data_IF_443769345754
#
_entry.id   IF_443769345754
#
_cell.length_a   1.000
_cell.length_b   1.000
_cell.length_c   1.000
_cell.angle_alpha   90.00
_cell.angle_beta   90.00
_cell.angle_gamma   90.00
#
_symmetry.space_group_name_H-M   'P 1'
#
loop_
_entity.id
_entity.type
_entity.pdbx_description
1 polymer ?
#
# COMPACT_ATOMS: atom_id res chain seq x y z
N UNK A 1 6.53 39.69 73.62
CA UNK A 1 5.93 39.97 72.81
C UNK A 1 6.11 40.82 71.13
N UNK A 2 6.94 41.54 71.16
CA UNK A 2 7.43 42.20 70.47
C UNK A 2 8.09 41.21 69.25
N UNK A 3 9.40 40.32 69.34
CA UNK A 3 9.38 38.63 68.24
C UNK A 3 7.97 38.00 68.00
N UNK A 4 7.19 37.72 68.68
CA UNK A 4 5.75 36.92 67.89
C UNK A 4 5.40 37.95 66.98
N UNK A 5 5.60 39.44 67.19
CA UNK A 5 5.30 40.43 66.10
C UNK A 5 5.81 40.32 64.80
N UNK A 6 6.92 39.78 65.21
CA UNK A 6 8.21 40.29 63.98
C UNK A 6 7.85 38.76 63.18
N UNK A 7 8.02 37.67 64.13
CA UNK A 7 7.64 36.79 63.44
C UNK A 7 6.70 36.33 62.44
N UNK A 8 5.19 36.86 62.99
CA UNK A 8 4.09 37.34 62.20
C UNK A 8 4.08 38.04 60.62
N UNK A 9 4.54 39.16 60.76
CA UNK A 9 5.21 40.51 60.14
C UNK A 9 5.79 39.24 58.79
N UNK A 10 7.46 38.55 59.27
CA UNK A 10 7.72 38.30 58.45
C UNK A 10 7.47 36.94 57.70
N UNK A 11 6.49 35.98 58.12
CA UNK A 11 5.84 35.19 57.76
C UNK A 11 4.56 35.74 56.66
N UNK A 12 3.81 36.71 57.04
CA UNK A 12 2.68 37.10 56.18
C UNK A 12 3.71 38.14 54.99
N UNK A 13 4.45 38.49 55.28
CA UNK A 13 5.98 38.84 53.98
C UNK A 13 5.75 37.89 53.06
N UNK A 14 6.69 36.79 53.75
CA UNK A 14 6.99 35.84 53.06
C UNK A 14 5.51 35.07 52.09
N UNK A 15 4.42 34.63 52.73
CA UNK A 15 3.37 34.85 52.23
C UNK A 15 3.19 35.28 50.95
N UNK A 16 2.61 36.62 51.12
CA UNK A 16 2.56 37.42 50.00
C UNK A 16 3.81 37.74 49.44
N UNK A 17 4.95 37.65 49.13
CA UNK A 17 5.93 37.43 48.05
C UNK A 17 5.81 36.62 47.65
N UNK A 18 5.68 35.12 48.13
CA UNK A 18 5.09 34.13 47.33
C UNK A 18 3.77 33.86 46.79
N UNK A 19 2.58 34.44 46.82
CA UNK A 19 1.51 34.62 45.96
C UNK A 19 1.89 35.40 44.89
N UNK A 20 2.54 36.62 45.07
CA UNK A 20 3.14 37.93 43.84
C UNK A 20 3.94 36.86 43.06
N UNK A 21 4.54 35.83 43.35
CA UNK A 21 5.79 34.84 42.57
C UNK A 21 5.12 34.66 42.03
N UNK A 22 5.13 34.65 40.32
CA UNK A 22 3.93 33.67 39.57
C UNK A 22 5.69 32.73 38.83
N UNK A 23 5.88 31.82 38.73
CA UNK A 23 6.64 30.70 38.16
C UNK A 23 6.35 30.73 36.65
N UNK A 24 7.12 30.39 35.51
CA UNK A 24 6.85 29.86 34.25
C UNK A 24 6.79 28.45 34.43
N UNK A 25 6.62 27.80 33.80
CA UNK A 25 6.83 26.21 33.35
C UNK A 25 7.73 26.03 32.10
N UNK A 26 7.99 24.79 32.05
CA UNK A 26 8.91 24.57 30.53
C UNK A 26 7.65 24.15 29.30
N UNK A 27 6.72 23.95 29.93
CA UNK A 27 5.53 23.91 28.90
C UNK A 27 4.39 25.22 28.66
N UNK A 28 4.59 26.11 29.67
CA UNK A 28 4.18 27.53 29.39
C UNK A 28 5.22 28.47 29.71
N UNK A 29 4.99 29.16 29.37
CA UNK A 29 5.49 31.21 29.68
C UNK A 29 4.52 31.56 29.92
N UNK A 30 4.40 33.60 30.01
CA UNK A 30 3.69 33.74 30.22
C UNK A 30 4.08 35.62 30.09
N UNK A 31 3.48 36.35 29.31
CA UNK A 31 3.67 37.69 29.23
C UNK A 31 3.08 38.34 30.00
N UNK A 32 3.71 39.86 31.29
CA UNK A 32 3.24 40.37 32.04
C UNK A 32 3.16 41.65 31.33
N UNK A 33 1.54 42.31 31.54
CA UNK A 33 2.08 43.92 30.64
C UNK A 33 1.26 44.62 32.04
N UNK A 34 1.54 45.89 31.95
CA UNK A 34 1.01 46.98 33.32
C UNK A 34 2.19 47.44 33.49
N UNK A 35 2.25 48.32 34.44
CA UNK A 35 3.16 49.07 35.55
C UNK A 35 4.75 48.55 35.10
N UNK A 36 5.36 49.41 34.63
CA UNK A 36 7.13 49.00 34.32
C UNK A 36 6.81 48.13 32.76
N UNK A 37 6.00 48.52 32.23
CA UNK A 37 5.63 47.79 30.36
C UNK A 37 5.78 46.26 30.47
N UNK A 38 6.43 46.31 29.41
CA UNK A 38 5.74 44.30 29.10
C UNK A 38 7.07 43.65 29.49
N UNK A 39 6.97 42.33 30.08
CA UNK A 39 7.95 41.29 30.39
C UNK A 39 7.43 39.97 30.21
N UNK A 40 8.26 39.37 29.32
CA UNK A 40 8.76 38.25 28.63
C UNK A 40 8.83 37.04 30.01
N UNK A 41 8.14 35.95 30.05
CA UNK A 41 8.77 35.12 31.12
C UNK A 41 8.87 34.06 31.10
N UNK A 42 10.21 33.39 30.18
CA UNK A 42 10.51 32.22 29.77
C UNK A 42 11.81 31.36 30.89
N UNK A 43 11.01 29.97 31.10
CA UNK A 43 11.57 29.29 32.20
C UNK A 43 12.57 29.93 33.62
N UNK A 44 11.57 31.08 33.48
CA UNK A 44 11.99 32.04 35.15
C UNK A 44 10.91 32.12 35.86
N UNK A 45 11.08 32.97 37.02
CA UNK A 45 9.86 33.67 37.26
C UNK A 45 10.18 34.99 37.47
N UNK A 46 8.30 36.23 37.92
CA UNK A 46 8.58 37.13 37.88
C UNK A 46 7.64 37.42 38.87
N UNK A 47 7.59 38.37 39.15
CA UNK A 47 6.57 39.36 40.48
C UNK A 47 4.88 39.85 39.48
N UNK A 48 4.35 39.04 40.24
CA UNK A 48 2.87 39.78 39.18
C UNK A 48 2.21 40.13 40.55
N UNK A 49 1.22 41.86 40.31
CA UNK A 49 1.12 42.57 40.75
C UNK A 49 -1.12 42.26 40.39
N UNK A 50 -1.96 41.47 40.73
CA UNK A 50 -3.04 41.27 40.38
C UNK A 50 -3.57 42.61 40.00
N UNK A 51 -3.22 43.97 40.55
CA UNK A 51 -3.89 44.83 40.49
C UNK A 51 -3.87 45.86 39.51
N UNK A 52 -2.38 45.76 39.20
CA UNK A 52 -1.24 46.89 38.23
C UNK A 52 -1.13 45.46 37.33
N UNK A 53 -1.19 44.66 37.15
CA UNK A 53 -0.12 43.73 35.75
C UNK A 53 -1.32 42.58 35.55
N UNK A 54 -1.31 42.49 33.83
CA UNK A 54 -2.03 41.50 33.20
C UNK A 54 -0.81 40.52 33.35
N UNK A 55 -1.72 39.18 33.18
CA UNK A 55 -0.70 38.18 32.71
C UNK A 55 -1.08 37.24 31.74
N UNK A 56 -1.18 37.32 30.19
CA UNK A 56 -1.32 36.34 29.51
C UNK A 56 -0.18 35.16 28.82
N UNK A 57 -0.52 34.14 29.38
CA UNK A 57 0.18 33.01 29.33
C UNK A 57 0.01 32.25 27.92
N UNK A 58 1.01 31.45 27.58
CA UNK A 58 1.31 30.60 26.51
C UNK A 58 1.76 29.81 26.65
N UNK A 59 1.41 28.72 25.76
CA UNK A 59 1.76 27.30 25.61
C UNK A 59 2.90 26.79 24.60
N UNK A 60 3.65 26.42 25.38
CA UNK A 60 5.33 26.60 24.22
C UNK A 60 4.90 24.71 23.91
N UNK A 61 4.79 24.10 24.46
CA UNK A 61 4.29 22.35 23.80
C UNK A 61 3.82 22.76 22.36
N UNK A 62 4.80 21.42 21.51
CA UNK A 62 4.23 21.47 20.23
C UNK A 62 3.05 20.77 20.20
N UNK A 63 2.05 21.41 19.36
CA UNK A 63 0.68 21.44 19.18
C UNK A 63 0.33 20.55 17.62
N UNK A 64 -0.46 19.46 17.32
CA UNK A 64 -0.79 18.60 16.27
C UNK A 64 -1.88 19.31 15.90
N UNK A 65 -1.81 19.90 14.80
CA UNK A 65 -3.07 20.09 13.89
C UNK A 65 -3.54 19.38 12.86
N UNK A 66 -4.40 19.15 12.37
CA UNK A 66 -4.96 17.96 11.90
C UNK A 66 -5.75 18.96 10.67
N UNK A 67 -5.42 18.81 9.12
CA UNK A 67 -5.60 19.46 8.02
C UNK A 67 -6.64 18.85 6.97
N UNK A 68 -7.73 18.16 7.29
CA UNK A 68 -8.43 18.01 6.07
C UNK A 68 -9.21 18.48 4.25
N UNK A 69 -8.52 18.13 3.44
CA UNK A 69 -9.32 19.11 2.29
C UNK A 69 -9.50 17.54 1.45
N UNK A 70 -10.52 17.25 1.60
CA UNK A 70 -11.38 15.96 0.65
C UNK A 70 -12.90 16.58 0.21
N UNK A 71 -13.19 15.74 -0.89
CA UNK A 71 -14.38 15.45 -1.75
C UNK A 71 -14.41 17.25 -2.43
N UNK A 72 -15.28 17.85 -1.59
CA UNK A 72 -15.95 19.26 -2.32
C UNK A 72 -14.32 20.21 -2.34
N UNK A 73 -14.19 20.14 -1.12
CA UNK A 73 -13.10 20.98 -0.28
C UNK A 73 -11.72 20.57 -1.06
N UNK A 74 -11.63 19.70 -1.92
CA UNK A 74 -10.48 19.01 -2.48
C UNK A 74 -9.45 20.21 -3.03
N UNK A 75 -7.91 20.37 -3.30
CA UNK A 75 -7.39 20.73 -3.41
C UNK A 75 -7.36 20.58 -5.39
N UNK A 76 -6.81 21.90 -5.99
CA UNK A 76 -6.63 21.82 -7.47
C UNK A 76 -5.34 21.74 -7.76
N UNK A 77 -4.58 21.13 -8.51
CA UNK A 77 -3.04 20.80 -9.02
C UNK A 77 -3.21 21.87 -10.48
N UNK A 78 -1.96 21.72 -10.37
CA UNK A 78 -0.99 22.58 -11.54
C UNK A 78 -2.21 21.93 -12.93
N UNK A 79 -2.57 20.74 -13.44
CA UNK A 79 -2.88 20.17 -14.35
C UNK A 79 -4.17 19.82 -14.60
N UNK A 80 -5.09 20.72 -13.04
CA UNK A 80 -6.55 20.85 -13.07
C UNK A 80 -7.06 19.53 -12.50
N UNK A 81 -6.15 18.91 -12.06
CA UNK A 81 -7.18 17.75 -11.36
C UNK A 81 -7.01 17.87 -9.71
N UNK A 82 -8.44 17.47 -9.35
CA UNK A 82 -8.75 17.07 -7.56
C UNK A 82 -8.28 16.27 -6.95
N UNK A 83 -7.52 16.92 -5.74
CA UNK A 83 -6.49 16.17 -4.98
C UNK A 83 -7.02 16.07 -3.32
N UNK A 84 -7.40 15.05 -2.70
CA UNK A 84 -7.57 14.67 -1.58
C UNK A 84 -6.67 14.83 -0.95
N UNK A 85 -6.20 15.80 0.46
CA UNK A 85 -5.39 15.66 1.37
C UNK A 85 -5.34 16.03 2.69
N UNK A 86 -4.86 14.95 3.44
CA UNK A 86 -4.55 14.53 5.07
C UNK A 86 -2.95 15.19 5.37
N UNK A 87 -3.78 16.28 5.99
CA UNK A 87 -1.70 16.15 6.23
C UNK A 87 -1.75 17.05 7.79
N UNK A 88 -0.87 16.98 8.72
CA UNK A 88 -0.54 17.26 10.03
C UNK A 88 0.26 18.31 9.95
N UNK A 89 -0.08 19.35 11.17
CA UNK A 89 1.31 20.49 10.88
C UNK A 89 1.49 20.13 12.09
N UNK A 90 2.91 20.42 12.97
CA UNK A 90 3.41 20.56 14.36
C UNK A 90 3.62 21.81 14.65
N UNK A 91 3.26 22.40 15.46
CA UNK A 91 3.41 24.20 15.91
C UNK A 91 3.62 24.31 16.90
N UNK A 92 4.52 25.17 17.76
CA UNK A 92 4.95 25.29 18.89
C UNK A 92 4.76 26.94 18.68
N UNK A 93 4.95 27.63 19.99
CA UNK A 93 5.67 28.94 19.86
C UNK A 93 7.30 29.12 19.93
N UNK A 94 7.97 29.65 19.29
CA UNK A 94 9.35 30.08 19.43
C UNK A 94 9.72 30.47 20.74
N UNK A 95 10.72 29.66 21.09
CA UNK A 95 11.90 30.45 22.55
C UNK A 95 12.26 31.31 22.54
N UNK A 96 11.65 32.54 21.75
CA UNK A 96 12.55 33.49 22.50
C UNK A 96 11.25 34.43 22.61
N UNK A 97 11.95 35.41 23.33
CA UNK A 97 11.15 36.66 24.15
C UNK A 97 9.73 37.50 23.06
N UNK A 98 11.04 37.97 22.03
CA UNK A 98 10.33 38.38 21.38
C UNK A 98 8.92 37.86 20.13
N UNK A 99 8.82 36.29 20.28
CA UNK A 99 8.00 35.54 19.51
C UNK A 99 6.86 35.38 20.46
N UNK A 100 7.43 34.98 21.76
CA UNK A 100 6.56 34.97 23.06
C UNK A 100 5.21 36.13 22.76
N UNK A 101 6.20 37.79 23.43
CA UNK A 101 5.27 38.72 23.01
C UNK A 101 4.24 38.79 21.59
N UNK A 102 4.84 38.47 20.85
CA UNK A 102 3.97 38.39 19.60
C UNK A 102 2.95 37.78 19.41
N UNK A 103 3.48 36.13 19.76
CA UNK A 103 2.17 34.90 20.31
C UNK A 103 0.51 35.53 21.51
N UNK A 104 1.25 36.14 22.73
CA UNK A 104 0.72 36.75 23.49
C UNK A 104 -0.32 37.07 22.58
N UNK A 105 0.25 38.35 21.97
CA UNK A 105 -0.65 39.58 21.67
C UNK A 105 -1.50 39.15 20.67
N UNK A 106 -1.10 38.26 19.53
CA UNK A 106 -1.93 37.72 18.17
C UNK A 106 -3.21 36.86 18.53
N UNK A 107 -2.56 35.59 19.31
CA UNK A 107 -3.11 34.61 19.17
C UNK A 107 -3.16 34.56 21.41
N UNK A 108 -2.72 35.14 22.14
CA UNK A 108 -3.48 35.26 23.18
C UNK A 108 -3.88 33.66 24.25
N UNK A 109 -4.82 34.02 24.68
CA UNK A 109 -5.36 32.29 25.39
C UNK A 109 -5.62 31.18 24.34
N UNK A 110 -5.38 31.78 23.43
CA UNK A 110 -5.73 30.29 22.05
C UNK A 110 -4.70 29.62 22.17
N UNK A 111 -3.61 29.64 22.45
CA UNK A 111 -2.55 28.93 22.68
C UNK A 111 -2.53 27.74 23.30
N UNK A 112 -3.58 27.93 24.77
CA UNK A 112 -3.94 27.32 25.32
C UNK A 112 -4.78 26.04 25.41
N UNK A 113 -5.45 26.35 24.18
CA UNK A 113 -6.75 25.57 23.64
C UNK A 113 -6.51 25.11 21.94
N UNK A 114 -5.82 23.85 22.22
CA UNK A 114 -6.09 23.39 20.37
C UNK A 114 -6.77 24.02 19.30
N UNK A 115 -8.10 23.82 19.59
CA UNK A 115 -9.10 23.93 18.61
C UNK A 115 -9.03 25.19 17.87
N UNK A 116 -9.52 25.96 19.08
CA UNK A 116 -9.55 27.47 18.84
C UNK A 116 -7.83 28.13 18.07
N UNK A 117 -7.06 27.43 18.59
CA UNK A 117 -5.89 27.58 17.55
C UNK A 117 -6.00 27.07 16.47
N UNK A 118 -6.44 25.77 16.28
CA UNK A 118 -6.65 25.28 15.30
C UNK A 118 -7.28 25.89 13.84
N UNK A 119 -8.74 26.34 14.43
CA UNK A 119 -9.51 27.22 13.71
C UNK A 119 -9.25 28.58 13.33
N UNK A 120 -7.89 29.10 14.03
CA UNK A 120 -7.07 30.67 13.38
C UNK A 120 -6.55 30.21 12.35
N UNK A 121 -5.20 29.22 12.40
CA UNK A 121 -4.09 28.51 11.83
C UNK A 121 -4.86 27.70 10.57
N UNK A 122 -5.95 27.64 10.55
CA UNK A 122 -6.80 26.94 9.38
C UNK A 122 -6.60 27.31 8.30
N UNK A 123 -7.03 28.43 7.96
CA UNK A 123 -6.95 29.08 6.40
C UNK A 123 -5.70 29.44 6.03
N UNK A 124 -4.37 29.45 6.85
CA UNK A 124 -3.04 29.54 6.97
C UNK A 124 -2.31 28.28 5.93
N UNK A 125 -3.21 27.30 6.72
CA UNK A 125 -2.41 25.71 6.62
C UNK A 125 -3.10 25.57 5.03
N UNK A 126 -4.22 26.09 4.86
CA UNK A 126 -5.54 25.50 3.30
C UNK A 126 -4.68 26.12 2.42
N UNK A 127 -4.34 27.52 2.55
CA UNK A 127 -3.91 28.27 1.85
C UNK A 127 -1.84 27.82 1.44
N UNK A 128 -1.04 27.49 1.68
CA UNK A 128 0.09 27.19 2.04
C UNK A 128 -0.03 25.30 0.79
N UNK A 129 -1.22 24.91 1.62
CA UNK A 129 -1.39 23.42 1.10
C UNK A 129 -1.68 23.99 -0.67
N UNK A 130 -3.05 24.71 -1.31
CA UNK A 130 -3.35 25.07 -1.67
C UNK A 130 -2.36 25.68 -2.92
N UNK A 131 -1.42 26.88 -2.69
CA UNK A 131 -0.49 27.45 -3.21
C UNK A 131 0.51 26.20 -3.74
N UNK A 132 1.22 25.55 -3.14
CA UNK A 132 1.90 24.53 -3.64
C UNK A 132 1.04 23.58 -4.75
N UNK A 133 -0.12 23.15 -4.01
CA UNK A 133 -0.70 22.19 -5.35
C UNK A 133 -1.14 22.78 -6.70
N UNK A 134 -0.67 24.13 -6.73
CA UNK A 134 -1.68 24.98 -7.35
C UNK A 134 -0.13 24.60 -8.46
N UNK A 135 1.19 24.30 -8.15
CA UNK A 135 2.53 24.78 -8.54
C UNK A 135 2.85 22.89 -9.55
N UNK A 136 2.17 22.23 -8.77
CA UNK A 136 2.48 20.92 -9.37
C UNK A 136 1.79 20.25 -10.00
N UNK A 137 2.13 18.97 -11.00
CA UNK A 137 1.06 18.08 -11.48
C UNK A 137 0.60 17.16 -10.35
N UNK A 138 -0.48 16.50 -10.76
CA UNK A 138 -0.89 15.10 -9.80
C UNK A 138 0.31 14.29 -9.26
N UNK A 139 0.31 14.15 -10.49
CA UNK A 139 1.43 12.47 -10.53
C UNK A 139 2.57 13.25 -9.81
N UNK A 140 3.43 14.30 -10.01
CA UNK A 140 4.88 15.08 -9.49
C UNK A 140 4.97 14.98 -8.46
N UNK A 141 3.44 15.77 -7.67
CA UNK A 141 2.83 15.49 -6.43
C UNK A 141 3.25 14.33 -5.41
N UNK A 142 2.51 13.05 -6.35
CA UNK A 142 2.64 11.79 -6.20
C UNK A 142 3.83 10.82 -5.56
N UNK A 143 4.96 11.37 -6.79
CA UNK A 143 6.28 11.44 -6.76
C UNK A 143 7.20 11.57 -6.33
N UNK A 144 6.74 13.20 -6.02
CA UNK A 144 8.11 13.74 -5.59
C UNK A 144 7.47 14.61 -4.09
N UNK A 145 6.97 13.51 -3.20
CA UNK A 145 5.91 13.88 -2.21
C UNK A 145 6.72 15.05 -1.27
N UNK A 146 8.21 14.81 -0.94
CA UNK A 146 9.30 15.11 -0.21
C UNK A 146 9.45 16.78 -0.41
N UNK A 147 9.24 16.71 -2.00
CA UNK A 147 9.38 18.18 -2.59
C UNK A 147 8.18 19.01 -2.39
N UNK A 148 7.02 18.78 -2.43
CA UNK A 148 5.84 19.38 -2.05
C UNK A 148 6.03 19.39 -0.05
N UNK A 149 5.87 18.73 0.51
CA UNK A 149 5.97 18.68 2.03
C UNK A 149 6.97 19.66 2.32
N UNK A 150 7.77 19.93 1.42
CA UNK A 150 9.23 20.71 1.51
C UNK A 150 8.55 22.07 1.50
N UNK A 151 7.90 22.59 0.41
CA UNK A 151 7.46 23.58 -0.23
C UNK A 151 6.59 24.30 0.55
N UNK A 152 5.64 23.14 1.00
CA UNK A 152 4.60 23.60 2.03
C UNK A 152 5.10 24.02 3.28
N UNK A 153 5.83 23.27 3.47
CA UNK A 153 6.55 23.82 5.18
C UNK A 153 7.05 25.38 4.77
N UNK A 154 8.03 25.47 3.92
CA UNK A 154 8.47 26.81 3.50
C UNK A 154 7.43 27.62 3.77
N UNK A 155 6.29 27.77 2.91
CA UNK A 155 5.00 29.02 3.50
C UNK A 155 4.60 28.77 4.15
N UNK A 156 4.11 27.15 4.92
CA UNK A 156 3.07 27.54 6.34
C UNK A 156 4.01 28.47 7.31
N UNK A 157 5.81 27.86 7.38
CA UNK A 157 6.92 28.24 8.31
C UNK A 157 6.67 29.88 7.95
N UNK A 158 6.76 30.68 6.98
CA UNK A 158 6.62 32.44 6.68
C UNK A 158 5.32 32.54 7.33
N UNK A 159 4.00 32.12 7.26
CA UNK A 159 2.66 32.64 7.77
C UNK A 159 2.49 32.27 9.25
N UNK A 160 3.19 31.24 9.80
CA UNK A 160 3.54 31.33 10.91
C UNK A 160 4.61 32.15 12.09
N UNK A 161 5.53 32.61 11.16
CA UNK A 161 6.28 33.66 11.58
C UNK A 161 5.82 34.63 12.07
N UNK A 162 4.76 35.48 11.27
CA UNK A 162 4.32 36.78 11.89
C UNK A 162 3.37 36.80 13.29
N UNK A 163 2.84 35.32 13.84
CA UNK A 163 2.08 35.10 15.20
C UNK A 163 3.21 34.55 16.13
N UNK A 164 4.16 34.54 15.69
CA UNK A 164 5.57 34.30 16.67
C UNK A 164 5.74 32.48 16.73
N UNK A 165 5.14 32.22 16.31
CA UNK A 165 4.83 30.16 15.97
C UNK A 165 6.18 30.09 15.37
N UNK A 166 5.97 28.40 15.83
CA UNK A 166 7.44 27.64 14.89
C UNK A 166 6.89 26.90 14.61
N UNK A 167 6.95 26.46 12.83
CA UNK A 167 6.65 25.03 12.34
C UNK A 167 7.42 24.09 12.39
N UNK A 168 7.55 23.38 12.89
CA UNK A 168 8.59 22.10 13.46
C UNK A 168 8.74 21.25 12.59
N UNK A 169 7.53 20.70 11.74
CA UNK A 169 7.42 19.60 11.12
C UNK A 169 6.11 19.80 10.10
N UNK A 170 5.80 19.04 8.75
CA UNK A 170 4.78 18.70 8.30
C UNK A 170 5.06 17.28 8.18
N UNK A 171 3.87 16.66 8.42
CA UNK A 171 3.63 15.18 7.80
C UNK A 171 2.01 15.34 6.55
N UNK A 172 1.85 14.73 5.56
CA UNK A 172 1.51 14.74 4.76
C UNK A 172 0.57 12.90 4.75
N UNK A 173 -0.26 12.66 5.53
CA UNK A 173 -0.77 11.48 5.76
C UNK A 173 -1.25 10.26 4.60
N UNK A 174 -1.95 11.46 4.32
CA UNK A 174 -2.74 10.95 2.51
C UNK A 174 -2.81 11.87 1.81
N UNK A 175 -2.83 11.44 0.84
CA UNK A 175 -2.76 12.29 -1.16
C UNK A 175 -3.26 11.10 -2.09
N UNK A 176 -4.54 11.54 -2.35
CA UNK A 176 -5.70 10.42 -3.13
C UNK A 176 -6.37 11.64 -4.17
N UNK A 177 -6.45 10.57 -5.73
CA UNK A 177 -7.58 11.79 -6.49
C UNK A 177 -8.65 11.28 -5.72
N UNK A 178 -9.45 12.89 -6.03
CA UNK A 178 -10.56 12.93 -5.80
C UNK A 178 -11.68 12.63 -6.33
N UNK A 179 -12.79 11.35 -6.10
CA UNK A 179 -13.44 10.84 -7.13
C UNK A 179 -14.50 11.60 -7.97
N UNK A 180 -14.82 11.16 -9.08
CA UNK A 180 -15.17 11.60 -10.04
C UNK A 180 -16.28 12.42 -9.71
N UNK A 181 -17.46 12.12 -8.83
CA UNK A 181 -18.38 12.76 -8.33
C UNK A 181 -18.75 13.98 -8.28
N UNK A 182 -17.27 14.61 -7.38
CA UNK A 182 -16.97 15.55 -6.78
C UNK A 182 -16.59 17.23 -7.83
N UNK A 183 -16.13 16.03 -9.09
CA UNK A 183 -15.96 17.36 -10.18
C UNK A 183 -17.05 17.83 -10.74
N UNK A 184 -16.97 19.17 -10.96
CA UNK A 184 -18.67 19.73 -11.12
C UNK A 184 -18.19 20.33 -12.70
N UNK A 185 -19.05 19.63 -13.44
CA UNK A 185 -19.15 19.92 -14.92
C UNK A 185 -19.40 20.81 -15.75
N UNK A 186 -20.00 22.16 -14.86
CA UNK A 186 -20.62 23.07 -15.15
C UNK A 186 -19.40 24.09 -14.77
N UNK A 187 -18.53 24.29 -14.06
CA UNK A 187 -16.88 24.68 -13.73
C UNK A 187 -16.09 24.33 -14.97
N UNK A 188 -15.59 25.27 -15.55
CA UNK A 188 -14.77 25.38 -16.19
C UNK A 188 -13.19 24.14 -16.30
N UNK A 189 -12.69 24.67 -15.03
CA UNK A 189 -11.71 24.18 -14.34
C UNK A 189 -11.76 22.44 -14.01
N UNK A 190 -13.04 22.42 -13.51
CA UNK A 190 -13.49 20.85 -13.79
C UNK A 190 -13.58 20.17 -13.98
N UNK A 191 -14.33 20.72 -15.19
CA UNK A 191 -14.77 20.05 -16.65
C UNK A 191 -13.69 19.76 -17.44
N UNK A 192 -12.80 20.57 -17.24
CA UNK A 192 -11.15 20.28 -17.99
C UNK A 192 -10.22 19.16 -17.39
N UNK A 193 -10.30 19.26 -16.39
CA UNK A 193 -9.67 18.07 -15.06
C UNK A 193 -10.19 16.95 -15.58
N UNK A 194 -11.66 16.49 -15.30
CA UNK A 194 -12.68 15.71 -15.55
C UNK A 194 -12.57 15.35 -17.03
N UNK A 195 -12.77 15.57 -17.95
CA UNK A 195 -12.32 15.53 -19.23
C UNK A 195 -10.64 14.64 -19.28
N UNK A 196 -9.97 15.04 -19.21
CA UNK A 196 -8.22 14.52 -19.03
C UNK A 196 -8.44 13.42 -18.16
N UNK A 197 -9.48 13.26 -16.95
CA UNK A 197 -9.00 12.02 -16.49
C UNK A 197 -9.81 10.64 -16.91
N UNK A 198 -11.43 11.24 -17.63
CA UNK A 198 -11.88 10.38 -18.40
C UNK A 198 -11.18 9.45 -19.30
N UNK A 199 -10.49 10.59 -20.06
CA UNK A 199 -9.34 10.10 -21.47
C UNK A 199 -8.57 9.32 -20.56
N UNK A 200 -7.84 9.62 -19.84
CA UNK A 200 -6.90 8.74 -19.06
C UNK A 200 -7.13 6.82 -18.56
N UNK A 201 -8.39 7.55 -18.03
CA UNK A 201 -9.16 6.13 -18.03
C UNK A 201 -9.69 5.00 -18.79
N UNK A 202 -10.28 5.91 -20.12
CA UNK A 202 -10.47 5.12 -21.37
C UNK A 202 -9.01 4.40 -21.91
N UNK A 203 -7.86 5.31 -21.86
CA UNK A 203 -6.62 4.89 -22.76
C UNK A 203 -6.20 4.21 -21.65
N UNK A 204 -5.92 3.93 -20.31
CA UNK A 204 -5.58 2.45 -19.75
C UNK A 204 -6.81 1.38 -19.71
N UNK A 205 -8.06 1.54 -19.97
CA UNK A 205 -8.90 0.64 -19.91
C UNK A 205 -8.61 0.11 -21.34
N UNK A 206 -8.27 0.70 -22.45
CA UNK A 206 -7.98 0.14 -23.76
C UNK A 206 -6.71 -0.52 -23.81
N UNK A 207 -5.45 -0.40 -23.33
CA UNK A 207 -4.53 -0.93 -23.37
C UNK A 207 -4.20 -1.72 -22.66
N UNK A 208 -5.40 -1.88 -21.45
CA UNK A 208 -5.34 -2.86 -20.63
C UNK A 208 -6.16 -4.21 -21.76
N UNK A 209 -7.39 -3.93 -21.90
CA UNK A 209 -8.13 -4.69 -23.32
C UNK A 209 -7.33 -5.35 -24.42
N UNK A 210 -6.61 -4.40 -24.96
CA UNK A 210 -5.24 -4.53 -25.74
C UNK A 210 -4.64 -6.00 -25.38
N UNK A 211 -3.82 -5.56 -24.08
CA UNK A 211 -2.61 -6.84 -23.53
C UNK A 211 -3.32 -7.84 -23.10
N UNK A 212 -4.91 -7.99 -22.62
CA UNK A 212 -5.72 -8.83 -22.46
C UNK A 212 -5.92 -9.92 -23.58
N UNK A 213 -6.32 -9.42 -24.89
CA UNK A 213 -6.51 -9.83 -25.70
C UNK A 213 -5.06 -10.53 -26.17
N UNK A 214 -4.18 -9.60 -26.34
CA UNK A 214 -2.91 -10.04 -26.91
C UNK A 214 -2.36 -11.70 -26.01
N UNK A 215 -2.58 -11.63 -24.88
CA UNK A 215 -2.22 -12.56 -23.60
C UNK A 215 -2.90 -13.20 -24.33
N UNK A 216 -4.49 -13.27 -24.50
CA UNK A 216 -5.11 -14.60 -24.45
C UNK A 216 -4.68 -14.92 -25.92
N UNK A 217 -4.32 -14.66 -27.48
CA UNK A 217 -3.86 -15.22 -28.09
C UNK A 217 -2.38 -15.84 -28.10
N UNK A 218 -1.72 -15.19 -27.33
CA UNK A 218 -0.87 -15.85 -27.21
C UNK A 218 -0.76 -17.12 -26.23
N UNK A 219 -1.64 -17.31 -25.36
CA UNK A 219 -2.14 -18.41 -24.63
C UNK A 219 -2.56 -19.32 -25.59
N UNK A 220 -3.72 -19.32 -26.38
CA UNK A 220 -4.17 -20.04 -27.30
C UNK A 220 -3.29 -20.73 -28.08
N UNK A 221 -2.46 -19.64 -28.73
CA UNK A 221 -1.51 -20.10 -29.51
C UNK A 221 -0.61 -21.16 -29.12
N UNK A 222 -0.08 -20.98 -27.92
CA UNK A 222 0.75 -22.04 -26.63
C UNK A 222 0.24 -23.30 -26.76
N UNK A 223 -0.96 -23.08 -26.33
CA UNK A 223 -2.07 -24.28 -26.36
C UNK A 223 -1.72 -25.04 -27.18
N UNK A 224 -2.05 -24.86 -28.78
CA UNK A 224 -2.16 -25.22 -29.90
C UNK A 224 -0.95 -25.97 -29.95
N UNK A 225 0.20 -24.37 -29.94
CA UNK A 225 1.34 -25.89 -30.32
C UNK A 225 1.66 -26.74 -29.44
N UNK A 226 1.40 -26.94 -28.21
CA UNK A 226 1.31 -27.95 -26.95
C UNK A 226 0.89 -29.02 -27.72
N UNK A 227 -0.70 -28.91 -27.57
CA UNK A 227 -1.68 -30.09 -28.48
C UNK A 227 -0.72 -30.68 -29.57
N UNK A 228 -0.32 -29.91 -30.72
CA UNK A 228 0.32 -30.47 -31.98
C UNK A 228 1.21 -31.26 -31.60
N UNK A 229 2.14 -30.65 -30.53
CA UNK A 229 3.56 -31.51 -30.08
C UNK A 229 2.59 -32.77 -29.42
N UNK A 230 2.23 -32.80 -28.60
CA UNK A 230 1.42 -34.23 -28.11
C UNK A 230 1.07 -34.39 -29.26
N UNK A 231 0.35 -34.65 -30.04
CA UNK A 231 -0.25 -35.20 -31.04
C UNK A 231 0.81 -35.67 -31.98
N UNK A 232 2.07 -34.85 -32.12
CA UNK A 232 3.27 -35.66 -33.09
C UNK A 232 4.15 -36.58 -31.89
N UNK A 233 4.00 -36.61 -30.87
CA UNK A 233 4.85 -37.28 -29.60
C UNK A 233 3.76 -38.92 -29.53
N UNK A 234 2.36 -38.58 -29.90
CA UNK A 234 1.42 -39.65 -29.97
C UNK A 234 1.53 -40.33 -30.87
N UNK A 235 2.09 -39.58 -32.20
CA UNK A 235 2.30 -40.26 -33.60
C UNK A 235 3.57 -41.40 -33.51
N UNK A 236 4.50 -40.27 -33.05
CA UNK A 236 5.90 -40.69 -33.17
C UNK A 236 5.97 -41.85 -31.90
N UNK A 237 5.60 -41.97 -31.19
CA UNK A 237 5.13 -43.05 -29.89
C UNK A 237 4.57 -44.28 -30.93
N UNK A 238 3.61 -44.07 -31.50
CA UNK A 238 2.66 -45.22 -31.86
C UNK A 238 3.03 -45.67 -33.19
N UNK A 239 3.94 -44.96 -33.96
CA UNK A 239 4.98 -45.58 -34.84
C UNK A 239 6.12 -46.23 -34.26
N UNK A 240 6.61 -45.87 -33.31
CA UNK A 240 7.88 -46.36 -32.34
C UNK A 240 7.38 -47.76 -31.88
N UNK A 241 5.82 -48.33 -31.71
CA UNK A 241 5.45 -48.79 -30.96
C UNK A 241 5.33 -50.20 -32.19
N UNK A 242 4.50 -49.68 -33.01
CA UNK A 242 4.24 -50.66 -33.99
C UNK A 242 5.77 -51.50 -34.59
N UNK A 243 6.86 -50.45 -34.73
CA UNK A 243 8.17 -50.57 -35.03
C UNK A 243 8.51 -51.65 -34.52
N UNK A 244 8.61 -51.72 -32.86
CA UNK A 244 9.30 -52.10 -31.74
C UNK A 244 7.94 -53.62 -31.69
N UNK A 245 7.08 -53.79 -31.89
CA UNK A 245 5.86 -54.78 -31.84
C UNK A 245 6.33 -55.72 -33.00
N UNK A 246 6.89 -55.23 -34.28
CA UNK A 246 7.58 -55.77 -35.26
C UNK A 246 8.63 -56.89 -35.12
N UNK A 247 9.31 -56.02 -34.50
CA UNK A 247 10.95 -56.27 -33.83
C UNK A 247 10.74 -57.09 -32.81
N UNK A 248 9.82 -57.04 -31.98
CA UNK A 248 9.28 -58.08 -30.65
C UNK A 248 9.09 -59.63 -31.11
N UNK A 249 8.04 -59.12 -32.25
CA UNK A 249 8.08 -60.37 -32.45
C UNK A 249 8.96 -61.23 -33.25
N UNK A 250 10.05 -60.82 -34.21
CA UNK A 250 11.17 -61.88 -34.57
C UNK A 250 12.21 -62.03 -33.23
N UNK A 251 12.12 -61.32 -32.18
CA UNK A 251 13.37 -61.49 -31.52
C UNK A 251 12.31 -62.20 -30.48
N UNK A 252 11.27 -62.63 -29.98
CA UNK A 252 10.85 -62.69 -28.81
C UNK A 252 10.88 -64.16 -28.65
N UNK A 253 11.40 -64.82 -29.49
CA UNK A 253 11.54 -66.85 -29.95
C UNK A 253 12.70 -66.70 -28.82
N UNK A 254 14.06 -66.49 -28.96
CA UNK A 254 15.10 -67.24 -28.34
C UNK A 254 15.89 -66.57 -27.17
N UNK A 255 15.95 -65.22 -26.76
CA UNK A 255 16.43 -64.64 -25.62
C UNK A 255 15.32 -63.87 -24.34
N UNK A 256 13.94 -64.22 -23.98
CA UNK A 256 13.23 -63.17 -22.94
C UNK A 256 13.66 -63.99 -21.90
N UNK A 257 13.99 -65.05 -21.34
CA UNK A 257 13.65 -65.76 -20.00
C UNK A 257 14.90 -65.00 -19.04
N UNK A 258 16.44 -65.53 -19.58
CA UNK A 258 17.59 -65.26 -18.73
C UNK A 258 18.00 -63.72 -18.49
N UNK A 259 17.84 -62.58 -19.11
CA UNK A 259 18.84 -61.40 -18.78
C UNK A 259 17.84 -60.56 -18.20
N UNK A 260 16.43 -60.60 -18.48
CA UNK A 260 15.55 -59.74 -17.43
C UNK A 260 15.10 -59.87 -16.08
N UNK A 261 15.99 -61.44 -15.42
CA UNK A 261 15.99 -61.29 -14.03
C UNK A 261 16.82 -61.34 -13.33
N UNK A 262 17.57 -61.18 -14.13
CA UNK A 262 19.24 -61.04 -13.14
C UNK A 262 19.11 -59.55 -13.44
N UNK A 263 18.97 -58.95 -14.02
CA UNK A 263 18.90 -57.28 -14.38
C UNK A 263 17.85 -56.25 -13.11
N UNK A 264 16.71 -56.97 -12.60
CA UNK A 264 15.67 -56.29 -12.42
C UNK A 264 16.00 -56.77 -10.84
N UNK A 265 16.84 -57.45 -10.34
CA UNK A 265 17.55 -58.03 -9.15
C UNK A 265 18.31 -57.00 -8.62
N UNK A 266 19.11 -56.71 -9.11
CA UNK A 266 20.08 -56.05 -9.18
C UNK A 266 20.01 -54.25 -8.68
N UNK A 267 18.97 -53.82 -10.43
CA UNK A 267 18.35 -52.47 -9.31
C UNK A 267 17.56 -52.30 -8.99
N UNK A 268 16.57 -53.22 -8.04
CA UNK A 268 16.03 -53.22 -6.66
C UNK A 268 16.80 -52.91 -5.54
N UNK A 269 18.24 -53.68 -5.34
CA UNK A 269 18.88 -53.75 -4.40
C UNK A 269 19.77 -52.43 -4.37
N UNK A 270 19.82 -51.83 -5.47
CA UNK A 270 20.81 -50.34 -5.85
C UNK A 270 19.96 -49.42 -5.46
N UNK A 271 18.54 -49.53 -5.72
CA UNK A 271 17.33 -48.38 -5.32
C UNK A 271 16.94 -48.28 -3.96
N UNK A 272 17.12 -49.63 -3.11
CA UNK A 272 16.84 -49.53 -1.66
C UNK A 272 18.06 -49.03 -0.98
N UNK A 273 18.94 -49.40 -1.63
CA UNK A 273 20.45 -49.21 -0.73
C UNK A 273 20.56 -47.30 -1.10
N UNK A 274 20.26 -46.16 -2.07
CA UNK A 274 20.05 -45.25 -2.64
C UNK A 274 19.47 -43.93 -1.58
N UNK A 275 17.94 -45.09 -1.55
CA UNK A 275 16.91 -44.29 -0.89
C UNK A 275 17.41 -44.16 0.78
N UNK A 276 17.45 -45.44 0.99
CA UNK A 276 18.11 -45.59 2.47
C UNK A 276 19.42 -44.38 3.14
N UNK A 277 20.12 -44.53 2.05
CA UNK A 277 21.37 -43.71 2.42
C UNK A 277 20.87 -42.14 2.20
N UNK A 278 19.81 -41.64 1.48
CA UNK A 278 18.93 -40.31 1.52
C UNK A 278 18.14 -39.91 2.33
N UNK A 279 17.29 -41.00 2.51
CA UNK A 279 16.59 -40.68 4.30
C UNK A 279 17.47 -40.59 5.39
N UNK A 280 18.86 -41.24 5.26
CA UNK A 280 19.81 -41.14 6.48
C UNK A 280 20.36 -39.56 7.02
N UNK A 281 20.67 -39.15 5.41
CA UNK A 281 21.83 -38.05 5.14
C UNK A 281 20.18 -36.66 5.63
N UNK A 282 19.15 -36.69 5.15
CA UNK A 282 18.04 -36.16 5.40
C UNK A 282 17.10 -35.88 6.64
N UNK A 283 17.29 -36.99 7.20
CA UNK A 283 16.99 -37.10 8.72
C UNK A 283 18.28 -36.33 9.63
N UNK A 284 19.46 -36.82 9.50
CA UNK A 284 20.86 -36.13 9.89
C UNK A 284 20.55 -35.10 9.82
N UNK A 285 20.25 -34.10 8.73
CA UNK A 285 20.30 -32.40 8.24
C UNK A 285 19.34 -31.77 8.78
N UNK A 286 17.98 -32.54 9.00
CA UNK A 286 16.83 -32.21 9.67
C UNK A 286 16.93 -32.18 11.19
N UNK A 287 17.81 -33.00 11.64
CA UNK A 287 18.03 -33.07 13.13
C UNK A 287 19.18 -31.77 13.36
N UNK A 288 19.98 -31.60 12.91
CA UNK A 288 21.22 -30.50 12.93
C UNK A 288 20.48 -28.89 12.42
N UNK A 289 19.63 -29.01 11.70
CA UNK A 289 18.55 -28.31 11.99
C UNK A 289 17.77 -27.16 12.81
N UNK A 290 17.41 -28.65 12.67
CA UNK A 290 16.10 -27.90 14.31
C UNK A 290 17.03 -27.84 15.22
N UNK A 291 18.48 -28.31 16.02
CA UNK A 291 19.59 -28.02 16.89
C UNK A 291 19.78 -26.52 16.96
N UNK A 292 20.10 -26.69 15.55
CA UNK A 292 20.74 -25.31 15.25
C UNK A 292 19.46 -23.74 15.45
N UNK A 293 18.22 -24.13 15.07
CA UNK A 293 17.45 -23.61 15.10
C UNK A 293 16.61 -23.44 16.39
N UNK A 294 17.06 -24.43 17.50
CA UNK A 294 16.77 -24.50 18.77
C UNK A 294 17.52 -23.40 19.87
N UNK A 295 18.92 -23.33 19.21
CA UNK A 295 20.03 -22.56 19.93
C UNK A 295 19.84 -21.22 19.49
N UNK A 296 19.73 -20.92 17.91
CA UNK A 296 19.23 -19.85 17.81
C UNK A 296 17.88 -18.86 18.55
N UNK A 297 16.84 -19.45 18.44
CA UNK A 297 15.66 -19.14 19.22
C UNK A 297 16.00 -19.08 20.49
N UNK A 298 17.07 -19.91 21.53
CA UNK A 298 17.19 -20.02 23.06
C UNK A 298 17.80 -18.68 22.56
N UNK A 299 19.32 -18.31 22.06
CA UNK A 299 20.13 -17.13 22.26
C UNK A 299 18.68 -15.40 21.84
N UNK A 300 18.17 -16.22 20.93
CA UNK A 300 17.12 -14.96 20.55
C UNK A 300 16.07 -14.23 21.53
N UNK A 301 15.53 -15.38 21.80
CA UNK A 301 15.03 -15.53 23.25
C UNK A 301 15.54 -14.78 24.40
N UNK A 302 16.90 -15.02 24.82
CA UNK A 302 17.15 -14.22 25.68
C UNK A 302 17.83 -12.87 26.04
N UNK A 303 18.47 -12.32 24.29
CA UNK A 303 18.56 -10.87 24.10
C UNK A 303 17.11 -10.56 24.21
N UNK A 304 16.21 -10.63 23.20
CA UNK A 304 14.50 -10.30 23.41
C UNK A 304 13.69 -9.89 25.15
N UNK A 305 14.43 -10.91 25.60
CA UNK A 305 13.94 -10.96 27.09
C UNK A 305 14.54 -10.20 27.45
N UNK A 306 15.65 -9.50 27.40
CA UNK A 306 16.52 -8.45 28.16
C UNK A 306 16.10 -6.72 27.37
N UNK A 307 15.49 -6.72 25.63
CA UNK A 307 15.48 -5.87 25.32
C UNK A 307 14.40 -5.25 25.39
N UNK A 308 13.07 -6.50 25.50
CA UNK A 308 11.45 -6.53 26.24
C UNK A 308 11.45 -5.52 27.24
N UNK A 309 12.46 -5.92 28.08
CA UNK A 309 11.80 -5.50 29.74
C UNK A 309 12.31 -3.75 29.50
N UNK A 310 13.17 -3.78 28.52
CA UNK A 310 13.57 -1.70 28.57
C UNK A 310 12.84 -1.58 27.43
N UNK A 311 12.17 -1.61 26.35
CA UNK A 311 10.83 -1.28 26.00
C UNK A 311 9.62 -1.06 26.26
N UNK A 312 9.34 -1.90 26.97
CA UNK A 312 7.82 -2.09 27.58
C UNK A 312 7.38 -1.18 28.52
N UNK A 313 8.14 -0.12 28.34
CA UNK A 313 7.90 1.18 29.68
C UNK A 313 7.16 2.27 28.93
N UNK A 314 7.67 2.57 27.45
CA UNK A 314 7.11 3.74 26.70
C UNK A 314 5.99 3.41 25.41
N UNK A 315 5.98 2.43 24.86
CA UNK A 315 5.41 2.78 23.36
C UNK A 315 4.38 1.22 23.08
N UNK A 316 4.08 0.48 23.82
CA UNK A 316 3.49 -0.71 23.83
C UNK A 316 1.75 -0.41 23.45
N UNK A 317 1.82 0.95 24.02
CA UNK A 317 -0.01 0.79 23.81
C UNK A 317 -0.51 1.07 22.40
N UNK A 318 0.13 1.83 21.64
CA UNK A 318 -0.63 2.68 20.33
C UNK A 318 -0.51 2.48 18.98
N UNK A 319 0.70 1.93 18.84
CA UNK A 319 1.35 1.19 17.35
C UNK A 319 0.71 -0.13 17.26
N UNK A 320 0.97 -0.97 18.10
CA UNK A 320 0.30 -2.29 17.69
C UNK A 320 -0.67 -2.75 17.05
N UNK A 321 -2.16 -1.70 17.53
CA UNK A 321 -3.74 -1.87 17.12
C UNK A 321 -3.41 -1.60 15.87
N UNK A 322 -3.43 -0.92 15.09
CA UNK A 322 -3.06 0.18 13.78
C UNK A 322 -2.46 -0.98 12.95
N UNK A 323 -1.35 -1.29 12.81
CA UNK A 323 -0.89 -1.85 12.06
C UNK A 323 -1.24 -3.45 11.88
N UNK A 324 -1.89 -4.13 12.95
CA UNK A 324 -2.61 -5.68 12.62
C UNK A 324 -3.45 -5.26 11.66
N UNK A 325 -4.43 -4.13 12.20
CA UNK A 325 -5.58 -4.21 11.52
C UNK A 325 -5.59 -3.95 9.65
N UNK A 326 -5.09 -3.12 9.83
CA UNK A 326 -4.28 -2.78 8.05
C UNK A 326 -4.14 -4.17 7.35
N UNK A 327 -2.84 -4.89 8.18
CA UNK A 327 -1.83 -5.70 7.41
C UNK A 327 -3.08 -6.98 7.32
N UNK A 328 -4.04 -7.31 8.17
CA UNK A 328 -4.96 -8.22 7.88
C UNK A 328 -6.01 -7.86 6.85
N UNK A 329 -6.25 -6.55 6.79
CA UNK A 329 -6.90 -6.18 5.58
C UNK A 329 -6.78 -6.32 4.28
N UNK A 330 -5.13 -6.10 4.03
CA UNK A 330 -4.52 -6.14 2.72
C UNK A 330 -4.41 -7.30 2.65
N UNK A 331 -4.07 -8.58 3.25
CA UNK A 331 -4.04 -10.13 3.17
C UNK A 331 -5.66 -10.77 2.97
N UNK A 332 -6.71 -9.94 3.51
CA UNK A 332 -8.07 -10.13 2.64
C UNK A 332 -8.37 -9.62 1.55
N UNK A 333 -7.69 -8.29 1.28
CA UNK A 333 -7.98 -7.74 -0.21
C UNK A 333 -6.97 -8.66 -1.18
N UNK A 334 -5.99 -9.24 -0.79
CA UNK A 334 -4.89 -9.83 -1.70
C UNK A 334 -5.59 -11.13 -1.71
N UNK A 335 -6.33 -11.75 -0.88
CA UNK A 335 -6.85 -13.40 -0.63
C UNK A 335 -8.45 -13.03 -1.94
N UNK A 336 -9.03 -11.87 -1.75
CA UNK A 336 -9.95 -12.05 -2.38
C UNK A 336 -9.85 -11.77 -3.75
N UNK A 337 -9.38 -10.66 -4.34
CA UNK A 337 -8.38 -10.75 -5.47
C UNK A 337 -7.43 -11.79 -6.16
N UNK A 338 -7.06 -12.57 -5.57
CA UNK A 338 -6.59 -14.20 -5.56
C UNK A 338 -7.67 -15.01 -5.77
N UNK A 339 -8.38 -14.77 -5.27
CA UNK A 339 -9.90 -15.82 -5.65
C UNK A 339 -10.76 -15.64 -6.37
N UNK A 340 -10.61 -14.13 -6.72
CA UNK A 340 -11.76 -13.71 -7.79
C UNK A 340 -10.63 -14.18 -9.23
N UNK A 341 -9.79 -13.81 -9.04
CA UNK A 341 -8.46 -14.17 -10.58
C UNK A 341 -8.24 -15.62 -10.84
N UNK A 342 -8.62 -16.00 -9.96
CA UNK A 342 -8.77 -18.16 -9.64
C UNK A 342 -10.28 -18.24 -10.25
N UNK A 343 -11.26 -17.61 -9.87
CA UNK A 343 -12.41 -17.88 -10.24
C UNK A 343 -12.96 -17.03 -11.92
N UNK A 344 -12.04 -16.45 -12.15
CA UNK A 344 -12.57 -15.62 -13.24
C UNK A 344 -11.67 -16.45 -14.32
N UNK A 345 -10.40 -16.95 -14.02
CA UNK A 345 -9.54 -17.73 -15.04
C UNK A 345 -10.24 -19.42 -15.46
N UNK A 346 -10.88 -19.73 -13.81
CA UNK A 346 -11.23 -20.77 -14.01
C UNK A 346 -12.90 -21.07 -14.88
N UNK A 347 -13.33 -19.71 -14.89
CA UNK A 347 -14.94 -19.81 -15.77
C UNK A 347 -14.23 -19.42 -17.28
N UNK A 348 -13.27 -18.76 -17.61
CA UNK A 348 -12.55 -18.76 -18.97
C UNK A 348 -12.51 -19.90 -19.67
N UNK A 349 -11.47 -20.93 -18.48
CA UNK A 349 -10.98 -21.82 -19.01
C UNK A 349 -12.36 -22.96 -19.58
N UNK A 350 -13.31 -22.87 -18.69
CA UNK A 350 -14.34 -23.85 -18.70
C UNK A 350 -15.14 -22.94 -20.11
N UNK A 351 -15.36 -21.76 -19.99
CA UNK A 351 -16.08 -21.29 -21.09
C UNK A 351 -15.33 -21.42 -22.37
N UNK A 352 -13.77 -21.33 -22.56
CA UNK A 352 -13.07 -21.81 -23.51
C UNK A 352 -13.15 -23.21 -24.08
N UNK A 353 -13.00 -24.26 -23.18
CA UNK A 353 -13.11 -25.55 -23.37
C UNK A 353 -14.64 -25.93 -24.14
N UNK A 354 -15.25 -25.27 -23.71
CA UNK A 354 -16.92 -25.84 -24.17
C UNK A 354 -16.95 -25.05 -25.37
N UNK A 355 -16.46 -23.62 -25.57
CA UNK A 355 -16.49 -23.21 -27.21
C UNK A 355 -15.60 -24.45 -28.28
N UNK A 356 -14.43 -24.85 -27.84
CA UNK A 356 -13.78 -26.05 -27.93
C UNK A 356 -14.47 -26.96 -28.64
N UNK A 357 -15.41 -27.73 -27.81
CA UNK A 357 -15.83 -28.91 -27.84
C UNK A 357 -17.16 -28.42 -29.19
N UNK A 358 -17.63 -27.34 -29.08
CA UNK A 358 -18.86 -27.25 -29.81
C UNK A 358 -18.37 -26.78 -30.89
N UNK A 359 -17.14 -26.30 -31.53
CA UNK A 359 -16.37 -25.75 -32.59
C UNK A 359 -16.02 -27.08 -33.38
N UNK A 360 -15.17 -28.31 -32.38
CA UNK A 360 -14.72 -29.11 -32.85
C UNK A 360 -16.17 -30.10 -33.46
N UNK A 361 -16.79 -30.48 -32.57
CA UNK A 361 -18.42 -30.94 -32.82
C UNK A 361 -19.09 -29.80 -34.50
N UNK A 362 -19.22 -28.83 -34.31
CA UNK A 362 -19.49 -28.31 -35.99
C UNK A 362 -18.29 -28.29 -37.15
N UNK A 363 -17.04 -28.50 -37.23
CA UNK A 363 -16.31 -28.97 -37.61
C UNK A 363 -16.40 -30.32 -38.14
N UNK A 364 -16.15 -31.12 -37.31
CA UNK A 364 -16.54 -32.50 -37.79
C UNK A 364 -18.26 -32.58 -38.49
N UNK A 365 -19.10 -32.32 -38.09
CA UNK A 365 -20.54 -32.07 -38.56
C UNK A 365 -20.34 -31.65 -40.17
N UNK A 366 -19.51 -30.49 -40.21
CA UNK A 366 -19.22 -29.82 -41.61
C UNK A 366 -18.48 -30.86 -42.59
N UNK A 367 -17.36 -31.66 -42.00
CA UNK A 367 -16.93 -32.55 -42.69
C UNK A 367 -17.82 -33.68 -42.89
N UNK A 368 -18.22 -34.26 -42.39
CA UNK A 368 -19.39 -35.34 -42.38
C UNK A 368 -20.86 -34.62 -43.95
N UNK A 369 -20.95 -33.68 -43.51
CA UNK A 369 -21.60 -33.02 -44.67
C UNK A 369 -21.50 -32.92 -46.11
N UNK A 370 -20.11 -32.33 -45.91
CA UNK A 370 -18.95 -32.01 -47.41
C UNK A 370 -18.54 -33.70 -47.60
N UNK A 371 -18.39 -34.48 -47.31
CA UNK A 371 -18.14 -35.69 -47.46
C UNK A 371 -19.50 -37.19 -47.99
N UNK A 372 -20.43 -36.53 -47.31
CA UNK A 372 -21.57 -36.92 -47.79
C UNK A 372 -22.31 -36.41 -49.14
N UNK A 373 -22.19 -35.13 -49.54
CA UNK A 373 -22.36 -34.28 -50.68
C UNK A 373 -21.29 -34.72 -51.80
N UNK A 374 -20.20 -34.86 -51.41
CA UNK A 374 -19.07 -35.31 -52.01
C UNK A 374 -19.10 -37.02 -52.95
N UNK A 375 -19.48 -37.61 -51.52
CA UNK A 375 -20.36 -39.21 -52.25
C UNK A 375 -21.49 -39.06 -52.83
N UNK A 376 -22.58 -38.04 -52.35
CA UNK A 376 -23.80 -37.63 -53.53
C UNK A 376 -23.20 -37.38 -54.98
N UNK A 377 -22.56 -36.54 -55.30
CA UNK A 377 -21.53 -36.07 -56.54
C UNK A 377 -21.05 -36.98 -57.27
N UNK A 378 -20.13 -37.96 -56.40
CA UNK A 378 -19.52 -38.88 -57.02
C UNK A 378 -20.47 -39.97 -57.35
N UNK A 379 -21.63 -40.28 -56.75
CA UNK A 379 -23.09 -41.14 -57.16
C UNK A 379 -23.31 -40.64 -58.19
N UNK A 380 -23.91 -39.49 -58.27
CA UNK A 380 -24.82 -39.02 -59.40
C UNK A 380 -23.71 -38.92 -60.75
N UNK A 381 -22.37 -38.82 -60.34
CA UNK A 381 -21.75 -38.34 -61.86
C UNK A 381 -21.83 -39.82 -62.30
N UNK A 382 -21.12 -41.43 -61.33
CA UNK A 382 -21.18 -42.64 -61.68
C UNK A 382 -22.62 -42.66 -62.43
N UNK A 383 -23.72 -42.36 -61.89
CA UNK A 383 -24.89 -42.60 -62.81
C UNK A 383 -24.85 -42.10 -64.36
N UNK A 384 -24.41 -40.80 -64.34
CA UNK A 384 -24.06 -40.10 -65.35
C UNK A 384 -22.95 -40.71 -66.56
N UNK A 385 -22.24 -41.44 -66.04
CA UNK A 385 -21.09 -42.09 -67.19
C UNK A 385 -21.73 -43.80 -67.49
N UNK A 386 -22.09 -44.05 -66.33
CA UNK A 386 -23.24 -45.21 -67.25
C UNK A 386 -24.32 -44.72 -67.96
N UNK A 387 -24.49 -43.75 -67.79
CA UNK A 387 -25.68 -43.34 -69.16
C UNK A 387 -25.06 -42.89 -70.34
N UNK A 388 -24.00 -42.80 -70.56
CA UNK A 388 -23.57 -42.30 -71.57
C UNK A 388 -22.65 -43.15 -72.42
N UNK A 389 -22.47 -44.46 -71.95
CA UNK A 389 -22.00 -45.93 -72.21
C UNK A 389 -23.10 -46.61 -73.11
N UNK A 390 -24.71 -46.55 -72.84
CA UNK A 390 -25.58 -47.56 -73.37
C UNK A 390 -26.35 -46.15 -74.53
N UNK A 391 -25.33 -45.15 -75.01
CA UNK A 391 -25.77 -44.72 -76.03
C UNK A 391 -25.24 -44.50 -77.27
#
# INVERSE_FOLDING_TARGET
>A
SWLIVAVIVIAALYWILNWLYRRSTKETAFVRTGLLGEKVVIDAGAFVWPIVHNVTPVNMKTLQLEVTRASEEALITKDRMRVDVKAEFYVRVRKNKEAVSVAATTLGQRTLKQELLHDLLLGKFVSALREVAATMDLEEIHENRAEYVSKVKEIAHNALAENGLELETVAITDIDQTGLEYFNPSNRFDAEGLTKLIDEIESRRKTRNDIEQETSIKIRTRNLETEKRALEIEMESELARLQQERDIETRRAEQRMQVAREKAQKDAETRAAEIAAEEEIERSRITQEQTLTEMRIKSELKTRKQELERQQAVEAAEIATKEAIDFERIQQEAKIAEAEIAKETKINNERISSELQTRQAEIARRRKDEEAEIASTRAVEKARIEQQKDL
#
